data_IF_938852417169
#
_entry.id   IF_938852417169
#
_cell.length_a   1.000
_cell.length_b   1.000
_cell.length_c   1.000
_cell.angle_alpha   90.00
_cell.angle_beta   90.00
_cell.angle_gamma   90.00
#
_symmetry.space_group_name_H-M   'P 1'
#
loop_
_entity.id
_entity.type
_entity.pdbx_description
1 polymer ?
#
# COMPACT_ATOMS: atom_id res chain seq x y z
N UNK A 1 7.79 -13.45 -8.38
CA UNK A 1 7.71 -11.97 -8.72
C UNK A 1 6.64 -11.68 -8.37
N UNK A 2 6.69 -10.42 -7.38
CA UNK A 2 5.90 -9.77 -6.82
C UNK A 2 4.73 -9.17 -7.91
N UNK A 3 3.27 -9.41 -7.62
CA UNK A 3 2.13 -8.96 -8.58
C UNK A 3 2.32 -7.74 -8.39
N UNK A 4 1.32 -7.00 -9.28
CA UNK A 4 0.71 -5.56 -8.71
C UNK A 4 0.67 -4.81 -7.53
N UNK A 5 -0.68 -5.88 -7.18
CA UNK A 5 -1.76 -6.26 -6.40
C UNK A 5 -0.39 -5.84 -4.99
N UNK A 6 0.52 -6.63 -4.97
CA UNK A 6 1.11 -6.58 -3.47
C UNK A 6 2.58 -5.55 -3.45
N UNK A 7 2.75 -4.95 -4.52
CA UNK A 7 3.22 -3.59 -4.57
C UNK A 7 2.28 -2.18 -3.75
N UNK A 8 0.93 -2.92 -4.08
CA UNK A 8 0.07 -1.87 -3.99
C UNK A 8 -0.19 -1.71 -2.08
N UNK A 9 -0.53 -2.64 -1.99
CA UNK A 9 -0.27 -3.35 -0.40
C UNK A 9 1.03 -2.61 0.19
N UNK A 10 2.26 -3.30 -0.04
CA UNK A 10 3.72 -2.28 0.76
C UNK A 10 3.65 -0.89 0.48
N UNK A 11 3.08 0.06 -0.38
CA UNK A 11 2.95 0.99 -0.53
C UNK A 11 1.98 1.76 0.35
N UNK A 12 0.75 0.83 0.68
CA UNK A 12 -0.63 1.18 1.46
C UNK A 12 -0.03 1.09 2.92
N UNK A 13 0.52 0.19 3.64
CA UNK A 13 1.48 -0.13 4.39
C UNK A 13 2.55 1.25 4.83
N UNK A 14 3.29 1.96 3.92
CA UNK A 14 3.85 2.90 4.20
C UNK A 14 3.10 3.85 4.23
N UNK A 15 2.36 4.36 3.52
CA UNK A 15 1.09 5.73 3.56
C UNK A 15 0.84 5.36 5.19
N UNK A 16 0.29 4.55 5.64
CA UNK A 16 0.15 4.67 7.08
C UNK A 16 0.90 4.77 7.61
N UNK A 17 2.40 4.40 7.94
CA UNK A 17 3.47 4.89 8.69
C UNK A 17 4.07 6.10 7.94
N UNK A 18 2.91 6.96 7.86
CA UNK A 18 3.51 8.34 7.19
C UNK A 18 4.49 8.40 6.25
N UNK A 19 5.22 7.57 5.77
CA UNK A 19 6.69 7.74 5.39
C UNK A 19 6.54 8.91 3.53
N UNK A 20 7.42 9.61 3.39
CA UNK A 20 7.46 10.37 2.67
C UNK A 20 7.49 9.17 1.34
N UNK A 21 6.99 10.30 0.01
CA UNK A 21 6.66 8.78 -0.97
C UNK A 21 8.18 8.54 -1.64
N UNK A 22 8.95 9.53 -1.75
CA UNK A 22 10.03 9.37 -2.28
C UNK A 22 10.92 8.10 -1.12
N UNK A 23 10.90 8.41 0.52
CA UNK A 23 11.55 7.60 0.79
C UNK A 23 10.95 5.75 0.92
N UNK A 24 9.33 5.99 0.62
CA UNK A 24 8.51 4.80 0.03
C UNK A 24 9.23 4.25 -0.89
N UNK A 25 9.21 5.27 -2.55
CA UNK A 25 9.76 4.63 -3.35
C UNK A 25 11.20 3.70 -3.48
N UNK A 26 12.37 4.55 -2.50
CA UNK A 26 13.66 4.06 -2.17
C UNK A 26 13.58 2.54 -1.39
N UNK A 27 12.88 2.71 -0.50
CA UNK A 27 12.53 1.40 0.35
C UNK A 27 12.23 0.64 -0.65
N UNK A 28 11.06 0.65 -1.19
CA UNK A 28 11.28 -0.66 -1.95
C UNK A 28 11.72 -1.23 -3.01
N UNK A 29 12.55 -0.15 -3.70
CA UNK A 29 13.52 -0.35 -4.85
C UNK A 29 14.86 -0.60 -4.07
N UNK A 30 14.98 -0.75 -2.95
CA UNK A 30 16.53 -1.29 -2.14
C UNK A 30 16.07 -2.69 -1.73
N UNK A 31 14.47 -2.85 -1.14
CA UNK A 31 14.39 -4.27 -0.74
C UNK A 31 13.92 -5.14 -2.08
N UNK A 32 13.26 -4.99 -2.86
CA UNK A 32 12.62 -5.74 -4.02
C UNK A 32 13.34 -5.94 -5.37
N UNK A 33 14.10 -5.26 -5.36
CA UNK A 33 15.48 -4.87 -6.67
C UNK A 33 15.53 -3.34 -7.23
N UNK A 34 16.40 -2.89 -7.66
CA UNK A 34 16.62 -1.59 -8.52
C UNK A 34 15.21 -1.44 -9.26
N UNK A 35 14.96 -0.06 -9.36
CA UNK A 35 13.55 0.24 -10.13
C UNK A 35 12.38 -0.49 -10.24
N UNK A 36 12.06 -1.31 -9.48
CA UNK A 36 10.59 -2.05 -9.23
C UNK A 36 9.55 -1.37 -9.03
N UNK A 37 10.04 0.05 -8.78
CA UNK A 37 8.16 1.03 -8.51
C UNK A 37 8.93 2.24 -9.43
N UNK A 38 8.35 3.11 -9.59
CA UNK A 38 8.49 4.57 -10.53
C UNK A 38 7.61 5.09 -8.46
N UNK A 39 8.66 6.56 -8.77
CA UNK A 39 8.00 7.82 -7.83
C UNK A 39 6.87 8.15 -8.02
N UNK A 40 6.17 8.22 -9.35
CA UNK A 40 5.14 8.33 -10.19
C UNK A 40 4.22 7.42 -9.60
N UNK A 41 4.71 6.47 -9.46
CA UNK A 41 3.31 5.07 -9.04
C UNK A 41 3.07 5.32 -7.76
N UNK A 42 4.15 5.39 -7.17
CA UNK A 42 3.83 5.97 -5.34
C UNK A 42 2.56 7.10 -5.23
N UNK A 43 2.95 8.19 -6.12
CA UNK A 43 2.17 9.33 -5.75
C UNK A 43 1.02 9.11 -6.03
N UNK A 44 0.74 8.35 -7.15
CA UNK A 44 -0.53 8.12 -7.48
C UNK A 44 -1.49 7.41 -6.75
N UNK A 45 -0.91 6.43 -5.99
CA UNK A 45 -1.47 5.33 -5.21
C UNK A 45 -1.31 6.21 -3.79
N UNK A 46 -0.58 7.21 -3.52
CA UNK A 46 -0.45 7.85 -2.04
C UNK A 46 -2.03 9.37 -2.33
N UNK A 47 -1.91 9.69 -4.04
CA UNK A 47 -3.17 10.78 -3.97
C UNK A 47 -4.38 9.85 -4.25
N UNK A 48 -4.79 8.40 -4.52
CA UNK A 48 -5.66 7.56 -4.30
C UNK A 48 -6.21 7.14 -3.09
N UNK A 49 -5.12 6.94 -1.91
CA UNK A 49 -5.30 6.32 -0.55
C UNK A 49 -6.21 7.84 0.73
N UNK A 50 -4.97 8.78 0.02
CA UNK A 50 -5.91 10.34 0.97
C UNK A 50 -6.91 10.54 0.21
N UNK A 51 -7.79 9.96 -1.00
CA UNK A 51 -8.88 10.58 -1.70
C UNK A 51 -10.02 9.48 -1.26
N UNK A 52 -9.22 7.95 -1.00
CA UNK A 52 -9.91 6.94 0.20
C UNK A 52 -10.28 7.08 1.62
N UNK A 53 -8.88 7.92 2.03
CA UNK A 53 -9.44 8.86 3.27
C UNK A 53 -10.18 9.47 3.81
N UNK A 54 -10.71 10.13 2.95
CA UNK A 54 -11.16 11.84 2.89
C UNK A 54 -12.40 11.27 2.73
N UNK A 55 -12.81 9.96 1.76
CA UNK A 55 -14.37 9.13 1.40
C UNK A 55 -14.66 8.33 2.75
N UNK A 56 -13.48 7.75 3.35
CA UNK A 56 -13.50 7.10 4.28
C UNK A 56 -14.70 7.30 5.82
N UNK A 57 -14.18 9.10 5.76
CA UNK A 57 -15.51 9.93 6.62
C UNK A 57 -16.81 10.31 5.95
N UNK A 58 -16.91 9.55 4.51
CA UNK A 58 -18.07 10.12 3.93
C UNK A 58 -18.39 9.12 2.99
N UNK A 59 -18.83 8.06 3.41
CA UNK A 59 -19.73 7.17 2.38
C UNK A 59 -19.10 5.46 2.07
N UNK A 60 -19.67 4.77 2.71
CA UNK A 60 -20.27 3.27 1.61
C UNK A 60 -20.25 3.33 0.03
N UNK A 61 -19.21 2.69 -0.50
CA UNK A 61 -19.27 2.19 -2.32
C UNK A 61 -18.24 1.22 -3.04
N UNK A 62 -19.32 -0.01 -2.03
CA UNK A 62 -20.06 -0.22 -3.66
C UNK A 62 -18.93 -1.46 -4.47
N UNK A 63 -17.50 -1.54 -4.62
CA UNK A 63 -17.38 -2.42 -5.20
C UNK A 63 -15.88 -3.05 -4.71
N UNK A 64 -16.05 -4.59 -4.40
CA UNK A 64 -14.68 -5.12 -3.57
C UNK A 64 -13.68 -5.47 -4.91
N UNK A 65 -12.58 -4.83 -4.86
CA UNK A 65 -11.53 -5.86 -4.62
C UNK A 65 -11.35 -6.89 -3.81
N UNK A 66 -12.10 -7.94 -4.36
CA UNK A 66 -11.51 -9.36 -3.70
C UNK A 66 -10.82 -9.78 -5.18
N UNK A 67 -9.93 -10.66 -4.07
CA UNK A 67 -9.31 -11.31 -3.52
C UNK A 67 -8.23 -11.12 -3.05
N UNK A 68 -8.32 -10.50 -1.64
CA UNK A 68 -7.27 -10.24 -0.96
C UNK A 68 -7.87 -10.57 0.65
N UNK A 69 -7.58 -11.26 1.51
CA UNK A 69 -8.63 -11.77 2.68
C UNK A 69 -7.61 -10.87 3.82
N UNK A 70 -8.70 -10.08 4.79
CA UNK A 70 -8.67 -9.35 5.17
C UNK A 70 -7.87 -9.89 6.75
N UNK A 71 -8.59 -11.56 6.71
CA UNK A 71 -7.37 -12.77 7.62
C UNK A 71 -6.65 -12.55 7.29
N UNK A 72 -5.98 -12.77 6.39
CA UNK A 72 -4.66 -12.84 6.10
C UNK A 72 -3.30 -12.18 6.50
N UNK A 73 -4.20 -10.98 5.96
CA UNK A 73 -3.51 -9.39 6.45
C UNK A 73 -3.25 -9.30 7.90
N UNK A 74 -4.35 -9.71 8.50
CA UNK A 74 -4.66 -9.38 9.93
C UNK A 74 -3.50 -10.41 11.08
N UNK A 75 -3.23 -11.58 10.00
CA UNK A 75 -2.65 -12.89 10.31
C UNK A 75 -0.58 -12.04 10.62
N UNK A 76 -0.49 -11.68 8.95
CA UNK A 76 0.81 -11.23 8.89
C UNK A 76 0.95 -10.06 9.95
N UNK A 77 0.20 -8.84 10.09
CA UNK A 77 0.37 -7.84 10.78
C UNK A 77 0.87 -7.97 12.68
N UNK A 78 0.18 -9.48 12.93
CA UNK A 78 0.14 -9.81 14.30
C UNK A 78 1.31 -10.82 14.34
N UNK A 79 1.89 -11.08 13.14
CA UNK A 79 3.39 -12.08 13.39
C UNK A 79 4.20 -11.44 13.62
N UNK A 80 4.73 -9.97 13.00
CA UNK A 80 5.69 -8.67 12.90
C UNK A 80 5.85 -8.42 14.56
N UNK A 81 4.95 -8.70 15.22
CA UNK A 81 4.78 -7.72 17.06
C UNK A 81 5.59 -8.98 18.01
N UNK A 82 6.27 -9.98 17.23
CA UNK A 82 7.10 -11.00 18.46
C UNK A 82 8.54 -10.51 18.71
#
# INVERSE_FOLDING_TARGET
MLSKCDFCIIILYEFKHSTNITKTTQNINETFEKDVVSTFTVQRWFKKFNEVKGILENIDRGRPCSTMNNDELRAIVKTDLR
#
